data_IF_093467491413
#
_entry.id   IF_093467491413
#
_cell.length_a   1.000
_cell.length_b   1.000
_cell.length_c   1.000
_cell.angle_alpha   90.00
_cell.angle_beta   90.00
_cell.angle_gamma   90.00
#
_symmetry.space_group_name_H-M   'P 1'
#
loop_
_entity.id
_entity.type
_entity.pdbx_description
1 polymer ?
#
# COMPACT_ATOMS: atom_id res chain seq x y z
N UNK A 1 -20.38 -54.61 -39.90
CA UNK A 1 -21.60 -54.24 -41.02
C UNK A 1 -22.93 -53.36 -40.58
N UNK A 2 -23.40 -53.43 -39.24
CA UNK A 2 -24.60 -52.95 -38.86
C UNK A 2 -24.70 -51.98 -38.87
N UNK A 3 -23.55 -51.45 -38.00
CA UNK A 3 -23.14 -49.58 -37.80
C UNK A 3 -23.61 -48.88 -39.17
N UNK A 4 -23.30 -48.87 -40.14
CA UNK A 4 -22.99 -48.23 -40.91
C UNK A 4 -24.39 -48.38 -41.94
N UNK A 5 -25.09 -49.20 -41.77
CA UNK A 5 -26.40 -49.50 -42.57
C UNK A 5 -27.14 -48.64 -41.87
N UNK A 6 -27.37 -47.91 -40.63
CA UNK A 6 -27.75 -47.65 -39.64
C UNK A 6 -27.97 -46.27 -39.85
N UNK A 7 -26.33 -46.13 -39.86
CA UNK A 7 -26.31 -44.19 -40.31
C UNK A 7 -26.91 -44.06 -41.47
N UNK A 8 -26.42 -44.67 -43.13
CA UNK A 8 -26.85 -44.43 -43.89
C UNK A 8 -28.37 -44.68 -44.08
N UNK A 9 -29.34 -45.30 -43.65
CA UNK A 9 -30.88 -44.96 -43.37
C UNK A 9 -31.32 -43.48 -42.96
N UNK A 10 -30.63 -42.83 -41.93
CA UNK A 10 -31.36 -41.70 -40.92
C UNK A 10 -30.44 -40.32 -41.27
N UNK A 11 -29.32 -40.73 -42.65
CA UNK A 11 -29.10 -39.50 -42.75
C UNK A 11 -29.63 -39.10 -43.90
N UNK A 12 -28.85 -37.67 -44.53
CA UNK A 12 -29.86 -37.23 -45.74
C UNK A 12 -28.44 -37.11 -46.67
N UNK A 13 -28.65 -37.51 -48.14
CA UNK A 13 -27.73 -37.99 -48.67
C UNK A 13 -26.49 -36.69 -49.20
N UNK A 14 -27.11 -35.09 -48.81
CA UNK A 14 -26.44 -33.80 -48.33
C UNK A 14 -25.55 -34.13 -47.02
N UNK A 15 -25.53 -35.09 -46.47
CA UNK A 15 -24.93 -35.01 -44.64
C UNK A 15 -23.26 -36.02 -45.01
N UNK A 16 -24.48 -37.35 -45.99
CA UNK A 16 -23.04 -38.06 -46.10
C UNK A 16 -21.89 -37.23 -47.18
N UNK A 17 -22.30 -36.66 -48.14
CA UNK A 17 -21.54 -36.03 -49.30
C UNK A 17 -20.63 -35.31 -48.72
N UNK A 18 -21.30 -34.50 -47.41
CA UNK A 18 -21.00 -33.22 -46.52
C UNK A 18 -19.68 -33.81 -46.02
N UNK A 19 -19.78 -34.92 -45.24
CA UNK A 19 -18.70 -36.18 -44.54
C UNK A 19 -17.44 -36.52 -45.73
N UNK A 20 -18.23 -36.79 -46.89
CA UNK A 20 -17.04 -37.65 -47.92
C UNK A 20 -16.59 -36.44 -48.22
N UNK A 21 -17.37 -35.05 -48.50
CA UNK A 21 -16.06 -33.96 -48.88
C UNK A 21 -14.86 -33.63 -47.80
N UNK A 22 -15.38 -33.51 -46.78
CA UNK A 22 -14.49 -33.31 -45.85
C UNK A 22 -13.06 -34.56 -45.30
N UNK A 23 -13.82 -35.77 -45.68
CA UNK A 23 -13.11 -36.93 -45.55
C UNK A 23 -11.52 -36.49 -46.28
N UNK A 24 -12.21 -36.67 -47.98
CA UNK A 24 -11.59 -35.84 -49.07
C UNK A 24 -10.34 -34.94 -49.27
N UNK A 25 -11.24 -34.13 -48.67
CA UNK A 25 -10.09 -32.81 -48.23
C UNK A 25 -9.02 -32.83 -47.29
N UNK A 26 -9.39 -33.74 -46.42
CA UNK A 26 -8.38 -34.22 -45.09
C UNK A 26 -7.33 -35.37 -45.52
N UNK A 27 -7.82 -36.12 -47.13
CA UNK A 27 -6.79 -36.92 -47.20
C UNK A 27 -5.91 -36.31 -48.43
N UNK A 28 -6.29 -35.37 -49.12
CA UNK A 28 -5.42 -34.09 -50.33
C UNK A 28 -4.10 -33.68 -49.29
N UNK A 29 -3.10 -34.26 -50.09
CA UNK A 29 -2.00 -33.63 -49.04
C UNK A 29 -1.50 -32.00 -49.54
N UNK A 30 -1.76 -31.76 -50.89
CA UNK A 30 -2.32 -30.45 -50.75
C UNK A 30 -2.89 -29.23 -49.35
N UNK A 31 -3.77 -30.06 -49.44
CA UNK A 31 -5.20 -28.98 -48.19
C UNK A 31 -4.30 -28.85 -46.98
N UNK A 32 -3.86 -30.13 -46.43
CA UNK A 32 -2.56 -30.32 -45.29
C UNK A 32 -1.48 -29.25 -45.59
N UNK A 33 -0.79 -29.03 -46.35
CA UNK A 33 -0.11 -27.95 -46.57
C UNK A 33 -0.37 -26.53 -46.33
N UNK A 34 -1.66 -26.38 -46.79
CA UNK A 34 -2.36 -25.07 -46.94
C UNK A 34 -2.91 -24.98 -46.03
N UNK A 35 -3.21 -25.71 -44.40
CA UNK A 35 -3.76 -25.29 -43.12
C UNK A 35 -3.08 -24.96 -42.42
N UNK A 36 -1.47 -25.62 -42.53
CA UNK A 36 -0.19 -24.99 -42.09
C UNK A 36 0.38 -23.65 -42.81
N UNK A 37 -0.56 -23.14 -43.37
CA UNK A 37 -0.14 -21.85 -44.08
C UNK A 37 -1.08 -20.95 -44.12
N UNK A 38 -2.22 -21.04 -43.12
CA UNK A 38 -3.08 -19.97 -42.93
C UNK A 38 -2.11 -19.25 -41.66
N UNK A 39 -1.37 -17.83 -42.53
CA UNK A 39 -0.97 -17.24 -41.66
C UNK A 39 -1.58 -16.38 -40.83
N UNK A 40 -1.99 -16.49 -39.66
CA UNK A 40 -2.96 -16.46 -38.86
C UNK A 40 -1.51 -14.80 -38.27
N UNK A 41 -2.17 -14.09 -39.15
CA UNK A 41 -0.90 -12.45 -38.71
C UNK A 41 -1.66 -12.18 -37.35
N UNK A 42 -2.82 -11.96 -37.28
CA UNK A 42 -3.15 -11.41 -35.69
C UNK A 42 -2.35 -12.61 -34.65
N UNK A 43 -2.36 -13.76 -34.78
CA UNK A 43 -2.10 -14.59 -33.98
C UNK A 43 -0.15 -14.47 -33.47
N UNK A 44 0.15 -14.74 -34.26
CA UNK A 44 1.77 -14.17 -34.16
C UNK A 44 2.02 -13.07 -33.68
N UNK A 45 1.36 -11.64 -33.98
CA UNK A 45 1.80 -10.65 -33.72
C UNK A 45 1.02 -10.46 -32.02
N UNK A 46 0.04 -11.22 -31.76
CA UNK A 46 -0.87 -11.42 -30.00
C UNK A 46 0.00 -12.47 -29.16
N UNK A 47 0.67 -13.31 -29.99
CA UNK A 47 1.80 -14.31 -29.52
C UNK A 47 3.09 -12.96 -29.21
N UNK A 48 3.86 -12.42 -29.87
CA UNK A 48 5.05 -11.61 -30.03
C UNK A 48 4.77 -10.53 -28.84
N UNK A 49 3.44 -10.11 -28.98
CA UNK A 49 2.74 -9.08 -28.20
C UNK A 49 2.56 -9.29 -26.57
N UNK A 50 2.18 -10.67 -26.37
CA UNK A 50 1.97 -11.39 -24.82
C UNK A 50 3.92 -11.92 -24.51
N UNK A 51 4.54 -12.59 -25.17
CA UNK A 51 5.67 -12.59 -25.55
C UNK A 51 6.16 -11.31 -24.64
N UNK A 52 6.45 -9.96 -25.21
CA UNK A 52 7.09 -8.84 -25.04
C UNK A 52 6.10 -8.18 -23.98
N UNK A 53 4.83 -8.72 -23.16
CA UNK A 53 4.18 -8.27 -22.37
C UNK A 53 4.38 -8.68 -21.01
N UNK A 54 5.04 -10.55 -21.46
CA UNK A 54 5.25 -11.13 -19.97
C UNK A 54 6.54 -10.54 -19.54
N UNK A 55 7.69 -10.60 -20.66
CA UNK A 55 9.28 -9.96 -20.49
C UNK A 55 9.09 -8.51 -19.48
N UNK A 56 8.40 -8.25 -20.11
CA UNK A 56 8.21 -6.29 -19.07
C UNK A 56 7.64 -7.00 -18.04
N UNK A 57 6.73 -7.84 -17.83
CA UNK A 57 6.03 -7.99 -16.57
C UNK A 57 7.37 -8.69 -15.67
N UNK A 58 8.32 -9.94 -16.29
CA UNK A 58 9.05 -10.41 -15.52
C UNK A 58 10.35 -9.47 -15.55
N UNK A 59 10.59 -8.40 -16.19
CA UNK A 59 11.57 -7.28 -15.95
C UNK A 59 10.84 -6.35 -14.67
N UNK A 60 9.92 -6.00 -14.55
CA UNK A 60 8.97 -5.42 -13.62
C UNK A 60 8.92 -5.81 -12.28
N UNK A 61 9.17 -7.22 -12.26
CA UNK A 61 9.06 -8.27 -10.73
C UNK A 61 10.16 -8.26 -10.43
N UNK A 62 11.44 -8.49 -11.36
CA UNK A 62 12.41 -8.25 -10.78
C UNK A 62 12.85 -6.85 -10.39
N UNK A 63 12.78 -5.92 -11.11
CA UNK A 63 12.73 -4.76 -9.86
C UNK A 63 12.40 -4.31 -8.81
N UNK A 64 10.73 -4.57 -8.79
CA UNK A 64 10.64 -4.39 -7.50
C UNK A 64 10.68 -5.19 -6.46
N UNK A 65 10.98 -6.30 -6.91
CA UNK A 65 12.01 -7.79 -5.51
C UNK A 65 13.48 -7.11 -5.07
N UNK A 66 14.07 -6.29 -6.39
CA UNK A 66 15.74 -5.42 -5.58
C UNK A 66 14.83 -4.53 -5.21
N UNK A 67 13.71 -3.87 -5.02
CA UNK A 67 13.61 -2.27 -4.50
C UNK A 67 13.17 -2.94 -3.16
N UNK A 68 11.93 -3.94 -2.96
CA UNK A 68 12.22 -4.72 -1.71
C UNK A 68 12.88 -4.97 -0.80
N UNK A 69 14.02 -6.07 -1.53
CA UNK A 69 15.10 -6.10 -0.97
C UNK A 69 16.30 -5.28 -0.29
N UNK A 70 16.02 -4.15 -0.98
CA UNK A 70 17.28 -3.21 -0.74
C UNK A 70 16.24 -2.42 0.91
N UNK A 71 14.96 -2.35 0.28
CA UNK A 71 14.62 -1.34 1.52
C UNK A 71 14.75 -2.40 3.25
N UNK A 72 14.45 -3.40 2.80
CA UNK A 72 14.61 -4.87 4.21
C UNK A 72 15.72 -4.99 4.73
N UNK A 73 17.04 -4.88 3.52
CA UNK A 73 18.62 -4.39 4.10
C UNK A 73 18.85 -3.37 5.28
N UNK A 74 18.28 -1.90 4.22
CA UNK A 74 18.36 -0.96 5.13
C UNK A 74 17.79 -0.48 6.25
N UNK A 75 16.39 -1.62 6.83
CA UNK A 75 15.96 -1.65 7.51
C UNK A 75 16.25 -2.84 8.58
N UNK A 76 16.89 -3.68 8.75
CA UNK A 76 18.21 -4.25 8.66
C UNK A 76 19.48 -3.64 9.71
N UNK A 77 20.07 -2.98 9.03
CA UNK A 77 21.02 -1.98 8.94
C UNK A 77 20.87 -1.19 9.93
N UNK A 78 19.87 -0.66 10.02
CA UNK A 78 19.11 0.51 11.11
C UNK A 78 18.40 0.08 12.23
N UNK A 79 18.08 -1.75 12.73
CA UNK A 79 17.73 -2.04 13.35
C UNK A 79 19.24 -2.26 14.69
N UNK A 80 20.29 -2.38 13.69
CA UNK A 80 21.42 -2.88 14.12
C UNK A 80 22.12 -1.71 14.75
N UNK A 81 21.99 -0.42 14.13
CA UNK A 81 22.43 0.94 14.73
C UNK A 81 21.42 1.53 15.60
N UNK A 82 20.09 1.29 15.92
CA UNK A 82 19.69 2.36 16.63
C UNK A 82 19.72 2.11 18.08
N UNK A 83 20.46 2.98 18.38
CA UNK A 83 20.28 3.01 20.01
C UNK A 83 18.56 3.94 20.93
N UNK A 84 17.58 3.17 21.07
CA UNK A 84 16.71 4.13 21.61
C UNK A 84 16.70 4.65 23.16
N UNK A 85 17.36 4.77 23.24
CA UNK A 85 18.18 5.55 24.64
C UNK A 85 19.13 7.07 24.22
N UNK A 86 19.67 6.72 22.53
CA UNK A 86 20.22 7.70 22.59
C UNK A 86 20.16 9.89 22.54
N UNK A 87 20.77 10.55 22.80
CA UNK A 87 20.80 12.11 22.97
C UNK A 87 19.90 12.69 21.31
N UNK A 88 18.90 13.55 21.60
CA UNK A 88 18.08 14.07 20.17
C UNK A 88 18.77 14.78 19.06
N UNK A 89 19.80 15.09 19.48
CA UNK A 89 20.55 15.75 18.42
C UNK A 89 21.39 14.02 17.72
N UNK A 90 21.89 13.44 18.07
CA UNK A 90 22.13 12.20 17.54
C UNK A 90 21.28 11.45 16.78
N UNK A 91 19.51 11.19 17.63
CA UNK A 91 18.72 11.17 16.34
C UNK A 91 18.05 12.03 15.23
N UNK A 92 19.41 13.30 14.74
CA UNK A 92 18.84 14.27 13.82
C UNK A 92 19.51 12.87 12.84
N UNK A 93 20.81 12.90 13.11
CA UNK A 93 21.71 12.10 11.59
C UNK A 93 20.46 10.73 11.30
N UNK A 94 20.36 10.02 11.96
CA UNK A 94 19.22 8.41 11.75
C UNK A 94 17.99 8.88 11.41
N UNK A 95 17.25 10.40 11.75
CA UNK A 95 15.63 10.68 10.61
C UNK A 95 16.50 11.49 9.45
N UNK A 96 17.63 11.62 9.48
CA UNK A 96 17.75 12.04 8.10
C UNK A 96 17.78 10.88 6.97
N UNK A 97 18.56 10.09 7.46
CA UNK A 97 18.70 8.88 6.95
C UNK A 97 17.32 7.99 6.54
N UNK A 98 16.36 8.05 7.41
CA UNK A 98 15.38 7.57 7.10
C UNK A 98 13.99 8.22 6.39
N UNK A 99 14.73 10.00 6.30
CA UNK A 99 13.59 10.69 5.49
C UNK A 99 13.86 10.42 4.05
N UNK A 100 15.20 10.06 3.55
CA UNK A 100 15.97 9.47 2.44
C UNK A 100 15.47 8.97 1.77
N UNK A 101 14.98 7.75 2.42
CA UNK A 101 14.82 6.31 1.80
C UNK A 101 12.92 6.33 2.10
N UNK A 102 12.49 6.81 3.35
CA UNK A 102 11.08 7.22 3.16
C UNK A 102 10.72 7.58 2.29
N UNK A 103 11.33 8.00 1.16
CA UNK A 103 10.62 8.88 -0.18
C UNK A 103 10.42 7.37 -1.07
N UNK A 104 11.20 6.77 -1.08
CA UNK A 104 11.31 5.68 -1.71
C UNK A 104 10.55 4.50 -1.76
N UNK A 105 10.40 4.75 -0.37
CA UNK A 105 9.59 3.64 0.30
C UNK A 105 8.09 3.32 -0.81
N UNK A 106 8.11 1.97 -1.30
CA UNK A 106 6.67 2.02 -2.03
C UNK A 106 5.90 0.87 -0.91
N UNK A 107 6.05 -0.18 -0.34
CA UNK A 107 5.29 -0.88 0.51
C UNK A 107 4.59 -0.35 1.61
N UNK A 108 3.80 0.05 1.56
CA UNK A 108 3.10 0.66 2.58
C UNK A 108 2.44 0.10 3.65
N UNK A 109 2.28 -1.46 3.24
CA UNK A 109 1.63 -2.75 4.26
C UNK A 109 2.79 -2.94 5.53
N UNK A 110 4.58 -2.65 4.79
CA UNK A 110 5.13 -2.77 6.07
C UNK A 110 5.26 -1.93 7.06
N UNK A 111 4.32 -0.61 6.63
CA UNK A 111 4.50 0.48 8.20
C UNK A 111 3.23 0.00 8.69
N UNK A 112 2.33 -0.10 8.13
CA UNK A 112 1.32 -0.66 8.73
C UNK A 112 1.11 -1.93 9.82
N UNK A 113 2.10 -2.94 9.08
CA UNK A 113 2.23 -4.08 10.27
C UNK A 113 2.85 -3.59 11.26
N UNK A 114 3.52 -2.45 11.54
CA UNK A 114 4.53 -1.76 12.64
C UNK A 114 3.44 -0.56 13.43
N UNK A 115 2.68 -0.29 12.92
CA UNK A 115 1.75 0.33 13.87
C UNK A 115 0.91 -0.17 14.75
N UNK A 116 1.50 -1.09 16.02
CA UNK A 116 0.92 -1.78 16.95
C UNK A 116 1.99 -1.96 17.97
N UNK A 117 1.80 -2.14 19.20
CA UNK A 117 2.34 -1.95 20.56
C UNK A 117 3.25 -2.90 21.20
N UNK A 118 3.20 -4.41 19.94
CA UNK A 118 4.36 -5.45 20.09
C UNK A 118 5.40 -4.94 19.41
N UNK A 119 5.45 -3.88 18.54
CA UNK A 119 6.52 -3.06 17.91
C UNK A 119 8.00 -2.85 18.95
N UNK A 120 9.44 -3.34 18.25
CA UNK A 120 10.08 -2.47 19.36
C UNK A 120 10.50 -1.01 19.15
N UNK A 121 10.76 -0.03 19.69
CA UNK A 121 11.04 1.33 19.85
C UNK A 121 12.01 2.08 18.35
N UNK A 122 12.29 1.17 17.98
CA UNK A 122 13.34 1.17 16.78
C UNK A 122 12.33 1.06 15.40
N UNK A 123 11.35 0.11 15.57
CA UNK A 123 10.71 0.04 14.26
C UNK A 123 9.51 1.00 14.44
N UNK A 124 9.13 1.26 15.61
CA UNK A 124 7.82 1.90 15.56
C UNK A 124 8.55 3.36 15.25
N UNK A 125 9.77 4.08 15.93
CA UNK A 125 10.53 5.38 15.54
C UNK A 125 10.58 5.33 14.10
N UNK A 126 11.50 4.14 13.81
CA UNK A 126 11.19 4.37 12.12
C UNK A 126 10.03 4.45 11.28
N UNK A 127 9.17 3.90 11.86
CA UNK A 127 7.34 4.02 10.70
C UNK A 127 6.91 5.33 11.13
N UNK A 128 7.15 6.14 12.34
CA UNK A 128 6.68 7.65 12.27
C UNK A 128 7.18 8.98 11.87
N UNK A 129 8.52 8.48 11.55
CA UNK A 129 9.31 9.13 10.76
C UNK A 129 8.73 9.13 9.01
N UNK A 130 9.00 7.65 8.91
CA UNK A 130 8.55 7.35 7.30
C UNK A 130 7.04 7.87 6.82
N UNK A 131 6.15 7.76 8.34
CA UNK A 131 4.71 8.26 7.82
C UNK A 131 4.88 9.88 7.50
N UNK A 132 5.35 10.54 8.54
CA UNK A 132 5.53 11.99 8.62
C UNK A 132 6.42 12.51 7.55
N UNK A 133 6.81 11.55 7.03
CA UNK A 133 7.72 12.15 5.34
C UNK A 133 6.38 11.70 4.60
N UNK A 134 6.72 10.53 3.88
CA UNK A 134 5.72 9.79 3.12
C UNK A 134 3.89 10.89 2.82
N UNK A 135 3.19 10.89 4.25
CA UNK A 135 1.92 10.84 4.46
C UNK A 135 0.94 10.23 3.88
N UNK A 136 1.13 8.88 3.79
CA UNK A 136 0.26 7.86 3.30
C UNK A 136 -1.33 8.13 3.65
N UNK A 137 -2.01 9.00 3.26
CA UNK A 137 -3.56 9.26 3.33
C UNK A 137 -4.21 8.07 3.70
N UNK A 138 -3.73 7.06 2.92
CA UNK A 138 -4.34 5.23 3.06
C UNK A 138 -3.89 4.80 4.09
N UNK A 139 -3.21 5.12 4.65
CA UNK A 139 -2.75 4.56 6.46
C UNK A 139 -3.48 5.77 8.05
N UNK A 140 -3.97 6.63 7.31
CA UNK A 140 -4.83 7.98 8.02
C UNK A 140 -5.72 6.68 9.33
N UNK A 141 -6.40 5.73 8.51
CA UNK A 141 -7.00 5.14 9.89
C UNK A 141 -6.66 4.61 10.67
N UNK A 142 -5.29 3.57 10.12
CA UNK A 142 -4.81 2.95 10.66
C UNK A 142 -3.69 3.52 12.15
N UNK A 143 -3.14 4.96 11.14
CA UNK A 143 -2.67 5.75 12.19
C UNK A 143 -3.39 6.09 13.52
N UNK A 144 -4.22 6.40 13.22
CA UNK A 144 -5.62 7.54 14.19
C UNK A 144 -5.83 5.90 15.19
N UNK A 145 -5.99 4.92 15.09
CA UNK A 145 -6.19 4.11 15.43
C UNK A 145 -5.43 3.54 16.69
N UNK A 146 -3.62 3.15 16.00
CA UNK A 146 -2.70 3.35 17.12
C UNK A 146 -2.65 4.10 18.11
N UNK A 147 -2.84 5.54 17.46
CA UNK A 147 -2.98 6.64 18.19
C UNK A 147 -3.97 6.50 19.30
N UNK A 148 -5.22 5.71 19.11
CA UNK A 148 -6.06 5.65 20.10
C UNK A 148 -5.58 4.78 21.28
N UNK A 149 -4.89 3.61 20.66
CA UNK A 149 -4.44 2.88 22.03
C UNK A 149 -2.99 2.92 22.82
N UNK A 150 -2.44 4.04 22.08
CA UNK A 150 -1.26 4.65 22.86
C UNK A 150 -1.78 5.76 23.59
N UNK A 151 -2.99 6.32 23.50
CA UNK A 151 -3.46 6.96 24.50
C UNK A 151 -4.39 6.52 25.75
N UNK A 152 -4.60 4.92 25.21
CA UNK A 152 -5.26 4.29 26.60
C UNK A 152 -4.51 3.88 27.70
N UNK A 153 -3.33 3.94 27.15
CA UNK A 153 -1.77 3.78 27.94
C UNK A 153 -1.52 4.71 28.61
N UNK A 154 -1.28 5.04 30.19
CA UNK A 154 -1.21 5.77 31.01
C UNK A 154 0.91 6.09 31.06
N UNK A 155 1.45 4.77 30.28
CA UNK A 155 2.45 4.89 29.64
C UNK A 155 3.29 5.11 28.07
N UNK A 156 2.18 5.41 27.60
CA UNK A 156 2.20 5.28 26.01
C UNK A 156 2.56 4.56 25.03
N UNK A 157 2.82 3.34 25.69
CA UNK A 157 3.04 1.58 25.31
C UNK A 157 4.36 2.05 25.65
N UNK A 158 5.45 2.77 26.77
CA UNK A 158 6.83 2.77 26.97
C UNK A 158 7.95 3.48 25.80
N UNK A 159 7.02 3.81 25.24
CA UNK A 159 7.62 4.85 23.81
C UNK A 159 8.36 5.59 24.42
N UNK A 160 9.47 6.28 23.75
CA UNK A 160 9.83 7.71 23.73
C UNK A 160 8.84 8.84 23.68
N UNK A 161 8.98 10.44 24.28
CA UNK A 161 7.99 10.92 23.92
C UNK A 161 7.59 11.78 22.45
N UNK A 162 9.26 11.95 22.04
CA UNK A 162 9.85 12.10 20.76
C UNK A 162 9.15 11.35 19.60
N UNK A 163 8.93 9.78 20.15
CA UNK A 163 8.18 9.00 18.96
C UNK A 163 7.11 9.14 18.66
N UNK A 164 6.51 9.87 19.88
CA UNK A 164 4.83 9.87 20.22
C UNK A 164 4.68 11.26 19.37
N UNK A 165 5.81 12.25 19.54
CA UNK A 165 5.40 13.89 18.92
C UNK A 165 5.66 13.08 17.31
N UNK A 166 6.18 12.56 16.92
CA UNK A 166 6.76 12.57 15.43
C UNK A 166 5.30 11.97 14.60
N UNK A 167 4.49 10.48 15.81
CA UNK A 167 3.63 10.00 15.26
C UNK A 167 2.21 11.11 15.38
N UNK A 168 1.96 11.96 16.06
CA UNK A 168 1.28 13.18 16.17
C UNK A 168 1.18 13.84 15.16
N UNK A 169 2.85 14.22 14.36
CA UNK A 169 3.10 15.43 13.43
C UNK A 169 2.77 14.45 12.34
N UNK A 170 2.93 12.96 12.01
CA UNK A 170 2.31 12.88 10.98
C UNK A 170 1.54 12.76 10.79
N UNK A 171 0.29 12.17 11.57
CA UNK A 171 -0.97 12.58 11.62
C UNK A 171 -1.75 14.07 11.28
N UNK A 172 -1.11 14.87 11.84
CA UNK A 172 -0.83 16.43 11.54
C UNK A 172 -0.84 16.55 9.61
N UNK A 173 0.46 16.08 9.34
CA UNK A 173 0.87 16.68 7.95
C UNK A 173 -0.50 15.97 7.09
N UNK A 174 -0.59 14.86 6.70
CA UNK A 174 -1.59 13.51 6.87
C UNK A 174 -3.33 14.33 6.36
N UNK A 175 -3.09 14.76 7.61
CA UNK A 175 -4.72 15.37 7.73
C UNK A 175 -4.09 16.84 6.73
N UNK A 176 -3.39 17.42 6.55
CA UNK A 176 -3.67 18.74 5.67
C UNK A 176 -3.49 18.01 3.90
N UNK A 177 -2.33 17.27 3.69
CA UNK A 177 -2.25 16.24 2.69
C UNK A 177 -3.71 15.89 1.91
N UNK A 178 -4.90 15.10 3.13
CA UNK A 178 -5.75 15.40 2.46
C UNK A 178 -7.18 16.36 2.39
N UNK A 179 -6.81 16.80 3.46
CA UNK A 179 -7.87 18.58 3.75
C UNK A 179 -7.47 19.74 2.73
N UNK A 180 -6.17 19.97 2.86
CA UNK A 180 -5.69 21.27 2.60
C UNK A 180 -5.41 20.58 0.29
N UNK A 181 -4.76 19.74 0.81
CA UNK A 181 -4.01 19.60 -0.77
C UNK A 181 -4.76 18.46 -1.49
N UNK A 182 -6.04 17.72 -1.06
CA UNK A 182 -6.92 17.40 -2.00
C UNK A 182 -6.53 15.82 -2.27
N UNK A 183 -5.07 15.48 -1.37
CA UNK A 183 -4.87 14.15 -1.83
C UNK A 183 -5.74 12.63 -1.31
N UNK A 184 -5.96 11.87 -2.11
CA UNK A 184 -7.27 11.03 -1.87
C UNK A 184 -6.96 9.84 -0.83
N UNK A 185 -7.58 9.09 -0.12
CA UNK A 185 -8.79 9.22 -0.10
C UNK A 185 -9.29 10.11 0.91
N UNK A 186 -10.42 11.16 0.95
CA UNK A 186 -10.54 11.91 1.73
C UNK A 186 -11.41 11.24 3.00
N UNK A 187 -10.63 11.78 4.11
CA UNK A 187 -11.33 11.70 5.70
C UNK A 187 -13.19 11.65 5.16
N UNK A 188 -13.91 10.51 5.56
CA UNK A 188 -15.34 10.66 5.72
C UNK A 188 -15.38 11.34 7.33
N UNK A 189 -16.90 11.58 7.91
CA UNK A 189 -16.76 12.06 8.96
C UNK A 189 -16.51 11.34 10.19
N UNK A 190 -16.80 10.23 9.98
CA UNK A 190 -16.88 8.49 11.20
C UNK A 190 -15.11 8.90 11.43
N UNK A 191 -14.03 8.78 9.84
CA UNK A 191 -13.13 8.58 10.63
C UNK A 191 -12.51 9.90 11.27
N UNK A 192 -12.79 11.11 11.01
CA UNK A 192 -12.53 12.87 11.57
C UNK A 192 -12.81 12.89 12.76
N UNK A 193 -14.05 11.98 12.94
CA UNK A 193 -14.80 12.21 14.69
C UNK A 193 -13.92 11.09 15.52
N UNK A 194 -13.42 10.37 14.86
CA UNK A 194 -12.24 9.41 15.50
C UNK A 194 -11.41 9.82 16.18
N UNK A 195 -10.66 10.82 14.76
CA UNK A 195 -9.18 11.62 14.84
C UNK A 195 -10.10 12.24 15.99
N UNK A 196 -10.99 12.99 16.12
CA UNK A 196 -11.17 13.95 17.24
C UNK A 196 -11.29 13.52 18.72
N UNK A 197 -11.35 12.35 18.47
CA UNK A 197 -11.55 11.96 20.14
C UNK A 197 -10.46 11.05 20.36
N UNK A 198 -9.37 10.59 19.21
CA UNK A 198 -8.09 10.08 19.74
C UNK A 198 -7.30 11.29 20.06
N UNK A 199 -7.10 12.74 19.67
CA UNK A 199 -6.40 13.90 19.83
C UNK A 199 -6.68 14.73 21.21
N UNK A 200 -7.83 14.46 21.10
CA UNK A 200 -8.58 14.78 22.63
C UNK A 200 -8.13 13.81 24.14
N UNK A 201 -7.81 12.01 23.94
CA UNK A 201 -7.71 11.72 24.47
C UNK A 201 -5.97 11.61 24.64
N UNK A 202 -5.38 11.84 24.08
CA UNK A 202 -4.23 11.68 24.05
C UNK A 202 -3.54 13.18 24.83
N UNK A 203 -4.05 14.20 24.42
CA UNK A 203 -4.08 15.43 25.10
C UNK A 203 -4.16 15.53 26.62
N UNK A 204 -5.46 14.95 27.19
CA UNK A 204 -5.07 14.30 28.48
C UNK A 204 -4.50 13.78 28.94
N UNK A 205 -3.38 12.76 28.31
CA UNK A 205 -2.33 12.01 28.70
C UNK A 205 -1.48 12.20 29.65
N UNK A 206 -1.32 11.78 31.05
CA UNK A 206 -0.59 12.70 31.98
C UNK A 206 0.68 13.14 31.30
N UNK A 207 1.50 11.56 30.37
CA UNK A 207 3.60 11.67 29.59
C UNK A 207 3.04 12.78 28.93
N UNK A 208 1.64 13.29 28.38
CA UNK A 208 1.61 14.02 27.61
C UNK A 208 1.73 15.61 27.96
N UNK A 209 0.89 15.51 29.14
CA UNK A 209 0.93 16.79 30.11
C UNK A 209 1.92 17.38 30.52
N UNK A 210 2.76 16.11 30.81
CA UNK A 210 4.62 16.32 31.17
C UNK A 210 5.62 16.63 30.15
N UNK A 211 5.20 16.97 28.67
CA UNK A 211 6.04 17.35 27.85
C UNK A 211 5.87 18.42 28.04
N UNK A 212 7.02 18.95 27.98
CA UNK A 212 7.36 20.74 27.55
C UNK A 212 6.54 21.56 28.69
N UNK A 213 6.03 21.30 30.30
CA UNK A 213 5.58 22.30 30.32
C UNK A 213 5.38 23.26 30.38
N UNK A 214 7.06 23.53 30.38
CA UNK A 214 7.40 25.10 30.37
C UNK A 214 7.14 26.05 28.83
N UNK A 215 7.02 25.19 27.78
CA UNK A 215 6.24 25.43 26.70
C UNK A 215 5.68 24.09 25.52
N UNK A 216 4.60 23.95 26.02
CA UNK A 216 3.58 23.56 25.40
C UNK A 216 4.28 22.73 24.04
N UNK A 217 3.52 23.94 23.19
CA UNK A 217 3.67 23.91 21.72
C UNK A 217 4.77 23.49 20.96
N UNK A 218 6.06 23.49 22.48
CA UNK A 218 6.80 22.99 21.26
C UNK A 218 7.16 21.41 21.62
N UNK A 219 6.47 20.63 22.75
CA UNK A 219 6.07 19.22 23.11
C UNK A 219 5.30 18.70 22.01
N UNK A 220 4.57 17.75 22.41
CA UNK A 220 3.25 17.09 21.61
C UNK A 220 1.96 17.43 21.88
N UNK A 221 1.71 18.72 22.25
CA UNK A 221 0.78 19.83 22.67
C UNK A 221 0.68 20.56 21.35
N UNK A 222 1.74 20.90 20.48
CA UNK A 222 1.74 21.97 19.34
C UNK A 222 1.07 20.60 17.91
N UNK A 223 2.08 19.78 18.00
CA UNK A 223 1.28 18.84 16.75
C UNK A 223 -0.32 18.50 16.99
N UNK A 224 -0.24 17.96 18.33
CA UNK A 224 -2.16 17.93 18.77
C UNK A 224 -3.25 19.06 18.37
N UNK A 225 -2.73 20.39 18.88
CA UNK A 225 -4.07 21.47 18.38
C UNK A 225 -3.65 21.40 17.06
N UNK A 226 -2.72 21.64 15.86
CA UNK A 226 -2.61 22.07 14.74
C UNK A 226 -3.71 20.64 13.87
N UNK A 227 -3.38 19.56 14.78
CA UNK A 227 -4.28 18.56 14.16
C UNK A 227 -5.76 18.35 14.29
N UNK A 228 -5.78 19.01 15.61
CA UNK A 228 -7.67 19.35 15.58
C UNK A 228 -7.92 20.39 15.16
N UNK A 229 -6.96 21.72 14.59
CA UNK A 229 -7.55 22.24 13.36
C UNK A 229 -7.73 21.81 12.12
N UNK A 230 -7.52 20.92 11.51
CA UNK A 230 -7.56 20.34 10.47
C UNK A 230 -8.67 19.65 10.90
N UNK A 231 -9.06 18.91 11.44
CA UNK A 231 -10.21 17.57 11.69
C UNK A 231 -11.35 18.85 12.29
N UNK A 232 -11.05 19.74 12.38
CA UNK A 232 -12.52 20.37 12.71
C UNK A 232 -12.86 21.29 11.31
N UNK A 233 -11.71 21.47 10.34
CA UNK A 233 -11.78 22.34 8.83
C UNK A 233 -12.55 20.93 7.94
N UNK A 234 -12.06 19.73 8.35
CA UNK A 234 -12.32 18.53 7.51
C UNK A 234 -13.97 18.13 7.94
N UNK A 235 -13.91 18.13 9.44
CA UNK A 235 -15.62 18.07 9.71
C UNK A 235 -16.65 19.18 9.09
N UNK A 236 -16.31 20.66 9.01
CA UNK A 236 -17.05 21.39 8.02
C UNK A 236 -16.98 21.39 6.70
N UNK A 237 -16.49 20.75 6.21
CA UNK A 237 -16.44 20.11 4.51
C UNK A 237 -17.22 19.47 4.51
N UNK A 238 -17.12 18.36 5.33
CA UNK A 238 -17.77 16.86 5.16
C UNK A 238 -19.59 17.87 5.63
N UNK A 239 -20.10 18.85 6.51
CA UNK A 239 -21.44 19.32 6.98
C UNK A 239 -21.84 20.24 5.13
N UNK A 240 -20.85 20.42 4.55
CA UNK A 240 -21.52 21.11 3.49
C UNK A 240 -21.44 20.12 1.63
N UNK A 241 -20.97 18.99 1.74
CA UNK A 241 -20.98 18.13 0.94
C UNK A 241 -22.35 17.19 1.19
#
# INVERSE_FOLDING_TARGET
>A
MDIIEAILRQSSLWEITLLAVLIYLFIQPDFRKRITKIKLGNFELELQELKDQVQKGQEKIQELEEEVENERRFFEDFLEDFDPNTPISELAKVRQSIRSQAKNLTELESLKSRLNLQSSAEELYFTAVALREKRPVSLLPDLISFLQELSADKNLGGYRLNTIWTLTSALHLTLIACIRDKVGPMPDKEILEQAQRTLNALEQNPRVQQDRPDNPSKGIRGPLKHALTWVGKGLEANKKA
#
